data_IF_556216647404
#
_entry.id   IF_556216647404
#
_cell.length_a   1.000
_cell.length_b   1.000
_cell.length_c   1.000
_cell.angle_alpha   90.00
_cell.angle_beta   90.00
_cell.angle_gamma   90.00
#
_symmetry.space_group_name_H-M   'P 1'
#
loop_
_entity.id
_entity.type
_entity.pdbx_description
1 polymer ?
#
# COMPACT_ATOMS: atom_id res chain seq x y z
N UNK A 1 20.64 24.87 -22.31
CA UNK A 1 19.81 24.28 -22.65
C UNK A 1 20.22 23.00 -22.31
N UNK A 2 20.11 22.55 -20.26
CA UNK A 2 21.03 21.43 -20.07
C UNK A 2 19.68 20.59 -20.30
N UNK A 3 20.40 19.22 -20.85
CA UNK A 3 19.35 18.02 -21.18
C UNK A 3 19.49 17.02 -19.85
N UNK A 4 18.01 16.93 -19.11
CA UNK A 4 18.19 15.60 -17.31
C UNK A 4 18.93 14.94 -17.85
N UNK A 5 19.66 14.53 -16.67
CA UNK A 5 20.66 13.48 -16.51
C UNK A 5 20.05 12.17 -16.70
N UNK A 6 20.10 11.44 -18.17
CA UNK A 6 19.60 10.29 -18.50
C UNK A 6 20.49 8.92 -17.03
N UNK A 7 21.15 9.14 -16.47
CA UNK A 7 22.18 8.02 -16.13
C UNK A 7 21.62 7.87 -14.76
N UNK A 8 20.77 8.80 -14.03
CA UNK A 8 19.58 8.29 -12.75
C UNK A 8 18.21 7.55 -12.76
N UNK A 9 17.78 7.49 -14.45
CA UNK A 9 16.41 7.49 -14.64
C UNK A 9 16.04 5.84 -14.33
N UNK A 10 17.03 5.17 -15.25
CA UNK A 10 16.81 3.83 -15.15
C UNK A 10 17.22 2.83 -14.01
N UNK A 11 17.60 3.22 -13.30
CA UNK A 11 17.67 2.55 -12.17
C UNK A 11 16.66 2.81 -10.80
N UNK A 12 16.95 4.59 -11.03
CA UNK A 12 15.54 5.12 -10.19
C UNK A 12 13.91 3.88 -10.50
N UNK A 13 13.39 3.26 -12.22
CA UNK A 13 12.24 2.92 -12.39
C UNK A 13 12.33 1.69 -11.83
N UNK A 14 13.60 0.92 -12.03
CA UNK A 14 13.37 -0.74 -11.71
C UNK A 14 13.50 -0.75 -9.94
N UNK A 15 14.72 0.26 -9.20
CA UNK A 15 13.62 0.16 -8.18
C UNK A 15 12.78 0.27 -7.48
N UNK A 16 11.80 1.71 -7.71
CA UNK A 16 10.56 1.64 -7.71
C UNK A 16 9.72 0.46 -7.81
N UNK A 17 9.71 -0.21 -8.69
CA UNK A 17 9.00 -1.36 -9.48
C UNK A 17 9.61 -2.14 -8.47
N UNK A 18 10.75 -2.81 -7.84
CA UNK A 18 11.34 -3.43 -6.84
C UNK A 18 10.57 -3.77 -5.86
N UNK A 19 10.40 -2.53 -5.22
CA UNK A 19 9.87 -1.98 -4.12
C UNK A 19 8.67 -1.89 -3.97
N UNK A 20 7.75 -1.38 -4.65
CA UNK A 20 6.42 -2.13 -5.08
C UNK A 20 5.99 -3.16 -5.36
N UNK A 21 6.81 -4.33 -6.00
CA UNK A 21 6.48 -5.78 -5.70
C UNK A 21 6.46 -6.47 -4.93
N UNK A 22 7.13 -5.57 -3.34
CA UNK A 22 8.04 -6.08 -1.84
C UNK A 22 9.08 -7.08 -2.31
N UNK A 23 9.72 -6.66 -3.19
CA UNK A 23 11.22 -7.52 -3.10
C UNK A 23 11.69 -7.19 -2.07
N UNK A 24 12.36 -8.27 -1.55
CA UNK A 24 13.44 -8.02 -0.52
C UNK A 24 14.80 -7.44 -1.30
N UNK A 25 15.28 -6.40 -0.98
CA UNK A 25 16.28 -5.93 -1.16
C UNK A 25 17.36 -5.40 -0.07
N UNK A 26 18.68 -6.14 -0.16
CA UNK A 26 19.59 -5.99 1.13
C UNK A 26 19.80 -4.13 0.93
N UNK A 27 20.31 -4.14 2.19
CA UNK A 27 20.50 -2.24 2.76
C UNK A 27 21.58 -1.97 1.81
N UNK A 28 22.53 -2.46 1.68
CA UNK A 28 23.90 -2.00 1.16
C UNK A 28 23.82 -2.17 -0.24
N UNK A 29 22.63 -2.55 -0.82
CA UNK A 29 22.02 -2.30 -2.27
C UNK A 29 21.63 -1.19 -2.43
N UNK A 30 20.75 -0.97 -1.17
CA UNK A 30 19.87 0.60 -1.38
C UNK A 30 20.88 1.63 -0.87
N UNK A 31 21.49 1.08 0.04
CA UNK A 31 22.50 2.23 -0.06
C UNK A 31 23.32 3.01 -1.25
N UNK A 32 24.26 2.16 -2.02
CA UNK A 32 25.00 2.27 -2.85
C UNK A 32 23.55 2.87 -4.14
N UNK A 33 22.49 2.27 -4.44
CA UNK A 33 21.43 2.96 -5.26
C UNK A 33 21.43 4.58 -4.58
N UNK A 34 21.27 4.94 -3.43
CA UNK A 34 20.60 5.91 -3.09
C UNK A 34 22.08 7.11 -2.96
N UNK A 35 23.55 6.99 -2.86
CA UNK A 35 24.37 7.24 -3.14
C UNK A 35 24.60 7.69 -4.98
N UNK A 36 24.04 6.96 -5.86
CA UNK A 36 23.56 7.50 -7.48
C UNK A 36 22.70 8.58 -7.48
N UNK A 37 21.52 7.65 -6.53
CA UNK A 37 20.18 8.76 -7.07
C UNK A 37 20.25 10.27 -6.30
N UNK A 38 20.52 10.43 -5.19
CA UNK A 38 20.47 11.24 -4.33
C UNK A 38 20.81 12.84 -4.93
N UNK A 39 22.07 12.71 -5.37
CA UNK A 39 22.44 13.76 -5.68
C UNK A 39 21.84 14.21 -7.00
N UNK A 40 21.92 13.35 -8.11
CA UNK A 40 20.67 13.24 -9.09
C UNK A 40 19.21 14.15 -8.96
N UNK A 41 18.65 13.47 -7.68
CA UNK A 41 17.49 14.28 -7.31
C UNK A 41 17.36 15.48 -6.88
N UNK A 42 18.77 15.83 -5.99
CA UNK A 42 18.94 17.64 -5.60
C UNK A 42 19.15 18.17 -6.23
N UNK A 43 19.83 17.89 -7.76
CA UNK A 43 19.94 19.01 -8.46
C UNK A 43 18.64 19.84 -9.26
N UNK A 44 18.36 21.18 -9.59
CA UNK A 44 17.73 22.17 -9.59
C UNK A 44 17.04 21.70 -11.26
N UNK A 45 15.65 20.69 -11.17
CA UNK A 45 14.71 20.72 -12.49
C UNK A 45 14.78 18.77 -12.67
N UNK A 46 15.31 18.26 -11.59
CA UNK A 46 14.76 16.40 -11.74
C UNK A 46 13.62 16.13 -12.09
N UNK A 47 13.63 15.49 -12.51
CA UNK A 47 12.40 14.42 -12.96
C UNK A 47 11.79 13.66 -11.68
N UNK A 48 10.56 14.01 -11.64
CA UNK A 48 9.34 13.47 -10.39
C UNK A 48 10.31 12.19 -9.92
N UNK A 49 10.31 11.00 -10.73
CA UNK A 49 10.89 9.68 -10.81
C UNK A 49 11.52 9.46 -10.05
N UNK A 50 13.19 10.58 -9.86
CA UNK A 50 14.14 10.42 -9.13
C UNK A 50 13.48 10.58 -7.35
N UNK A 51 12.85 11.49 -7.63
CA UNK A 51 12.51 11.34 -6.22
C UNK A 51 11.40 10.83 -5.27
N UNK A 52 10.31 10.06 -6.23
CA UNK A 52 9.99 9.23 -6.03
C UNK A 52 10.82 7.52 -5.32
N UNK A 53 12.06 7.53 -6.61
CA UNK A 53 12.87 6.03 -6.09
C UNK A 53 13.54 6.88 -5.01
N UNK A 54 14.13 8.09 -4.73
CA UNK A 54 15.14 8.42 -3.20
C UNK A 54 14.14 7.65 -2.27
N UNK A 55 12.87 8.49 -2.44
CA UNK A 55 11.82 8.58 -1.09
C UNK A 55 11.55 6.67 -0.66
N UNK A 56 11.26 6.05 -2.04
CA UNK A 56 10.49 4.56 -1.41
C UNK A 56 12.32 4.01 -1.49
N UNK A 57 13.42 4.06 -1.57
CA UNK A 57 14.69 3.48 -1.23
C UNK A 57 14.80 3.90 -0.06
N UNK A 58 15.04 4.74 0.83
CA UNK A 58 14.72 5.50 1.94
C UNK A 58 13.61 4.66 3.19
N UNK A 59 12.48 4.80 2.56
CA UNK A 59 11.33 4.16 2.99
C UNK A 59 11.93 2.58 3.55
N UNK A 60 12.58 1.72 2.48
CA UNK A 60 12.91 0.26 2.10
C UNK A 60 14.05 -0.08 3.14
N UNK A 61 15.10 1.46 3.62
CA UNK A 61 16.31 1.44 4.68
C UNK A 61 15.50 1.65 5.91
N UNK A 62 14.37 2.77 6.40
CA UNK A 62 13.86 2.20 7.66
C UNK A 62 13.14 0.87 7.74
N UNK A 63 12.62 0.60 7.19
CA UNK A 63 11.98 -0.86 7.41
C UNK A 63 12.78 -1.59 7.93
N UNK A 64 13.93 -1.64 6.75
CA UNK A 64 15.11 -2.78 7.15
C UNK A 64 16.27 -2.41 8.63
N UNK A 65 16.29 -1.03 8.92
CA UNK A 65 16.32 -0.50 10.18
C UNK A 65 15.35 -1.07 11.46
N UNK A 66 14.05 -0.98 11.19
CA UNK A 66 13.07 -1.54 12.34
C UNK A 66 13.28 -3.14 12.76
N UNK A 67 13.19 -3.58 11.68
CA UNK A 67 13.11 -4.83 11.68
C UNK A 67 14.94 -5.66 12.55
N UNK A 68 15.28 -4.59 12.62
CA UNK A 68 17.25 -5.21 13.52
C UNK A 68 16.61 -4.56 14.82
N UNK A 69 16.14 -3.67 15.32
CA UNK A 69 15.32 -3.13 16.67
C UNK A 69 16.58 -2.91 17.21
N UNK A 70 17.33 -1.99 16.56
CA UNK A 70 18.38 -0.70 17.00
C UNK A 70 17.69 0.63 17.14
N UNK A 71 17.09 1.20 18.18
CA UNK A 71 16.32 2.11 18.34
C UNK A 71 16.54 3.17 17.84
N UNK A 72 17.93 3.85 18.30
CA UNK A 72 18.44 5.39 17.54
C UNK A 72 18.81 5.11 15.91
N UNK A 73 19.24 4.01 15.37
CA UNK A 73 19.35 3.84 13.59
C UNK A 73 18.19 3.84 13.54
N UNK A 74 16.75 3.17 13.59
CA UNK A 74 15.73 3.21 13.08
C UNK A 74 14.79 4.53 13.22
N UNK A 75 14.87 5.41 14.25
CA UNK A 75 14.38 6.54 14.15
C UNK A 75 15.07 7.72 13.38
N UNK A 76 16.55 7.58 12.81
CA UNK A 76 17.20 8.65 12.15
C UNK A 76 16.44 8.15 10.77
N UNK A 77 16.46 6.79 10.51
CA UNK A 77 15.98 6.47 8.91
C UNK A 77 14.98 6.92 9.13
N UNK A 78 13.91 6.60 9.82
CA UNK A 78 12.10 6.83 9.85
C UNK A 78 12.05 8.57 9.16
N UNK A 79 12.88 8.75 10.42
CA UNK A 79 12.50 10.83 10.00
C UNK A 79 13.18 10.96 9.04
N UNK A 80 14.29 10.30 8.04
CA UNK A 80 14.90 10.41 6.66
C UNK A 80 14.26 10.23 5.70
N UNK A 81 13.14 8.98 5.84
CA UNK A 81 12.18 8.30 4.79
C UNK A 81 11.14 9.50 4.85
N UNK A 82 10.31 9.50 6.10
CA UNK A 82 9.24 10.68 6.22
C UNK A 82 9.69 11.92 5.28
N UNK A 83 11.10 12.74 5.71
CA UNK A 83 11.28 13.72 4.69
C UNK A 83 11.39 14.13 3.19
N UNK A 84 12.03 12.84 3.20
CA UNK A 84 12.00 12.03 1.19
C UNK A 84 10.38 11.92 0.52
N UNK A 85 9.64 11.54 1.41
CA UNK A 85 8.35 11.07 1.16
C UNK A 85 7.74 12.65 0.82
N UNK A 86 7.71 13.34 1.57
CA UNK A 86 7.16 15.29 1.70
C UNK A 86 7.91 15.68 0.65
N UNK A 87 9.01 15.36 0.27
CA UNK A 87 9.45 16.21 -0.81
C UNK A 87 9.03 15.68 -2.08
N UNK A 88 9.37 13.89 -2.01
CA UNK A 88 8.72 13.64 -3.39
C UNK A 88 7.11 14.38 -3.22
N UNK A 89 6.40 14.32 -2.64
CA UNK A 89 4.91 14.58 -2.54
C UNK A 89 5.05 15.68 -2.75
N UNK A 90 5.35 16.74 -2.60
CA UNK A 90 5.87 18.39 -3.10
C UNK A 90 6.11 18.59 -4.46
N UNK A 91 6.55 17.46 -5.51
CA UNK A 91 6.61 17.14 -6.79
C UNK A 91 5.69 16.77 -7.59
N UNK A 92 4.96 15.47 -7.04
CA UNK A 92 3.79 14.47 -7.31
C UNK A 92 3.01 14.39 -6.26
N UNK A 93 2.38 15.32 -5.84
CA UNK A 93 1.04 14.94 -5.02
C UNK A 93 0.21 14.18 -5.49
N UNK A 94 0.25 13.58 -6.38
CA UNK A 94 -0.61 12.62 -6.96
C UNK A 94 -0.23 11.16 -7.12
N UNK A 95 0.94 11.22 -6.12
CA UNK A 95 1.64 9.72 -6.06
C UNK A 95 0.62 8.67 -4.90
N UNK A 96 -0.35 8.34 -4.94
CA UNK A 96 -1.16 7.29 -4.26
C UNK A 96 -0.06 6.37 -3.33
N UNK A 97 0.82 5.76 -4.22
CA UNK A 97 2.29 4.86 -3.16
C UNK A 97 2.65 5.64 -2.26
N UNK A 98 3.09 6.87 -2.56
CA UNK A 98 3.90 8.26 -1.56
C UNK A 98 3.05 8.36 -0.47
N UNK A 99 1.65 8.82 -0.62
CA UNK A 99 0.56 8.77 0.21
C UNK A 99 0.38 7.84 1.57
N UNK A 100 0.49 6.12 1.13
CA UNK A 100 0.35 5.30 1.75
C UNK A 100 1.89 5.16 2.59
N UNK A 101 2.47 5.38 1.72
CA UNK A 101 4.20 4.79 2.49
C UNK A 101 3.97 6.18 3.79
N UNK A 102 3.77 7.25 3.44
CA UNK A 102 3.66 8.27 4.77
C UNK A 102 3.08 8.24 5.54
N UNK A 103 1.98 7.86 5.41
CA UNK A 103 0.95 7.04 6.94
C UNK A 103 1.49 5.84 6.98
N UNK A 104 2.00 4.98 6.52
CA UNK A 104 2.86 3.55 7.01
C UNK A 104 4.26 4.15 8.14
N UNK A 105 5.38 5.22 7.71
CA UNK A 105 6.35 4.97 8.22
C UNK A 105 5.83 6.34 9.41
N UNK A 106 4.97 7.52 9.35
CA UNK A 106 4.53 8.04 10.92
C UNK A 106 3.74 7.33 11.91
N UNK A 107 3.01 6.14 11.64
CA UNK A 107 2.16 5.55 12.27
C UNK A 107 3.23 4.58 12.90
N UNK A 108 4.76 3.76 12.41
CA UNK A 108 5.32 3.12 12.66
C UNK A 108 6.09 4.13 13.80
N UNK A 109 6.03 5.38 13.70
CA UNK A 109 7.05 6.37 14.27
C UNK A 109 6.69 6.62 15.46
N UNK A 110 5.59 7.21 15.75
CA UNK A 110 4.59 7.72 16.75
C UNK A 110 3.40 6.63 17.18
N UNK A 111 3.13 5.76 16.77
CA UNK A 111 1.96 4.80 16.96
C UNK A 111 0.70 5.37 15.71
N UNK A 112 -0.07 4.56 16.35
CA UNK A 112 -1.41 5.55 15.93
C UNK A 112 -2.13 6.52 16.35
N UNK A 113 -2.10 8.09 15.30
CA UNK A 113 -2.66 8.90 15.69
C UNK A 113 -4.21 9.53 14.42
N UNK A 114 -4.82 9.85 14.66
CA UNK A 114 -6.10 10.21 13.51
C UNK A 114 -5.73 11.27 13.00
N UNK A 115 -4.55 12.02 12.81
CA UNK A 115 -3.99 13.13 12.47
C UNK A 115 -3.63 12.30 10.90
N UNK A 116 -2.54 11.13 11.10
CA UNK A 116 -2.00 10.61 10.23
C UNK A 116 -3.05 9.60 9.14
N UNK A 117 -4.19 9.69 9.65
CA UNK A 117 -5.04 8.55 8.65
C UNK A 117 -5.60 9.85 7.48
N UNK A 118 -5.14 10.83 7.47
CA UNK A 118 -5.86 12.02 6.24
C UNK A 118 -4.46 11.48 4.99
N UNK A 119 -3.37 11.21 5.22
CA UNK A 119 -2.09 10.44 4.24
C UNK A 119 -2.89 9.09 3.58
N UNK A 120 -3.62 8.53 4.36
CA UNK A 120 -4.17 7.36 3.87
C UNK A 120 -5.74 7.72 3.09
N UNK A 121 -5.99 8.70 3.38
CA UNK A 121 -6.84 9.16 2.87
C UNK A 121 -6.89 10.15 1.08
N UNK A 122 -6.07 10.54 1.15
CA UNK A 122 -5.40 11.07 0.29
C UNK A 122 -4.43 10.33 -0.60
N UNK A 123 -4.22 8.68 0.13
CA UNK A 123 -3.94 7.59 -0.80
C UNK A 123 -5.04 7.38 -2.22
N UNK A 124 -6.06 7.14 -1.24
CA UNK A 124 -7.45 6.50 -1.87
C UNK A 124 -7.47 7.86 -2.80
N UNK A 125 -7.63 8.92 -2.78
CA UNK A 125 -7.62 9.81 -3.68
C UNK A 125 -7.13 10.29 -4.50
N UNK A 126 -6.05 10.26 -4.70
CA UNK A 126 -4.70 10.26 -5.35
C UNK A 126 -4.96 9.28 -6.53
N UNK A 127 -5.08 7.83 -6.30
CA UNK A 127 -5.17 6.51 -7.20
C UNK A 127 -5.85 5.90 -6.82
N UNK A 128 -7.17 5.30 -6.83
CA UNK A 128 -7.86 4.41 -6.05
C UNK A 128 -7.40 3.30 -7.49
N UNK A 129 -7.63 2.21 -7.03
CA UNK A 129 -7.94 0.73 -7.47
C UNK A 129 -6.61 0.27 -8.14
N UNK A 130 -5.16 0.44 -8.00
CA UNK A 130 -4.01 0.27 -8.30
C UNK A 130 -3.21 -1.31 -7.60
N UNK A 131 -3.31 -2.23 -8.51
CA UNK A 131 -3.72 -3.52 -7.73
C UNK A 131 -2.75 -3.81 -7.10
N UNK A 132 -1.46 -3.39 -7.00
CA UNK A 132 -0.31 -3.60 -6.09
C UNK A 132 -0.31 -3.05 -5.03
N UNK A 133 -0.77 -1.52 -5.10
CA UNK A 133 -1.13 -0.91 -4.01
C UNK A 133 -1.87 -1.51 -3.26
N UNK A 134 -3.31 -1.76 -3.34
CA UNK A 134 -4.41 -2.34 -3.04
C UNK A 134 -4.44 -3.47 -2.10
N UNK A 135 -3.20 -4.00 -2.33
CA UNK A 135 -2.60 -5.08 -1.36
C UNK A 135 -2.55 -4.90 -0.18
N UNK A 136 -1.99 -4.00 -0.13
CA UNK A 136 -0.93 -3.84 0.68
C UNK A 136 -2.08 -1.70 1.87
N UNK A 137 -2.85 -1.50 0.90
CA UNK A 137 -3.68 0.10 1.18
C UNK A 137 -5.01 -0.78 2.17
N UNK A 138 -5.64 -2.01 1.38
CA UNK A 138 -6.77 -2.23 1.79
C UNK A 138 -6.52 -2.95 2.88
N UNK A 139 -5.62 -3.36 3.06
CA UNK A 139 -5.36 -4.51 5.13
C UNK A 139 -5.07 -3.17 5.91
N UNK A 140 -4.07 -2.04 5.31
CA UNK A 140 -3.83 -0.77 6.41
C UNK A 140 -5.31 -0.59 6.78
N UNK A 141 -5.88 -0.03 5.89
CA UNK A 141 -7.29 0.79 5.94
C UNK A 141 -8.28 0.30 6.11
N UNK A 142 -8.32 -1.44 6.32
CA UNK A 142 -9.32 -1.60 7.24
C UNK A 142 -8.98 -2.23 8.90
N UNK A 143 -8.12 -2.26 9.17
CA UNK A 143 -7.36 -2.05 10.38
C UNK A 143 -7.68 -0.37 10.88
N UNK A 144 -7.76 0.67 10.26
CA UNK A 144 -8.56 1.69 10.72
C UNK A 144 -9.82 2.67 10.32
N UNK A 145 -10.59 1.64 9.55
CA UNK A 145 -11.30 1.73 8.96
C UNK A 145 -12.75 2.57 9.86
N UNK A 146 -13.13 2.28 11.02
CA UNK A 146 -14.08 3.29 11.42
C UNK A 146 -13.70 4.73 11.53
N UNK A 147 -12.26 5.00 11.72
CA UNK A 147 -11.63 6.30 11.52
C UNK A 147 -11.78 7.16 10.27
N UNK A 148 -11.82 6.32 9.28
CA UNK A 148 -11.97 7.12 7.53
C UNK A 148 -13.22 7.75 7.99
N UNK A 149 -13.62 8.95 6.71
CA UNK A 149 -14.29 9.33 6.57
C UNK A 149 -15.14 8.07 5.71
N UNK A 150 -16.23 8.63 5.40
CA UNK A 150 -17.55 7.84 4.94
C UNK A 150 -17.23 7.56 3.49
N UNK A 151 -16.62 8.94 2.63
CA UNK A 151 -16.01 8.66 1.52
C UNK A 151 -14.64 7.43 1.19
N UNK A 152 -13.62 8.11 2.41
CA UNK A 152 -12.81 6.38 2.31
C UNK A 152 -13.36 6.11 2.73
N UNK A 153 -14.07 5.28 3.20
CA UNK A 153 -15.00 3.66 3.29
C UNK A 153 -15.80 2.94 2.39
N UNK A 154 -15.93 3.85 1.86
CA UNK A 154 -16.79 3.65 0.32
C UNK A 154 -15.52 3.00 -0.73
N UNK A 155 -14.86 4.19 -0.22
CA UNK A 155 -13.36 3.98 -1.44
C UNK A 155 -13.05 2.43 -1.33
N UNK A 156 -12.39 2.14 -0.16
CA UNK A 156 -12.10 0.69 0.61
C UNK A 156 -12.66 -0.34 0.31
N UNK A 157 -14.23 -0.20 0.53
CA UNK A 157 -15.03 -1.50 0.37
C UNK A 157 -14.83 -1.32 -1.57
N UNK A 158 -15.41 -0.52 -2.38
CA UNK A 158 -14.90 -0.92 -3.91
C UNK A 158 -13.44 -1.43 -4.16
N UNK A 159 -12.21 -0.93 -3.46
CA UNK A 159 -11.18 -1.36 -3.73
C UNK A 159 -10.92 -3.14 -2.90
N UNK A 160 -12.00 -3.55 -2.33
CA UNK A 160 -11.55 -4.31 -1.85
C UNK A 160 -12.61 -5.64 -2.75
N UNK A 161 -13.68 -5.58 -3.20
CA UNK A 161 -14.59 -5.87 -4.59
C UNK A 161 -13.52 -5.95 -5.50
N UNK A 162 -13.20 -4.84 -6.24
CA UNK A 162 -12.15 -4.86 -7.16
C UNK A 162 -11.06 -6.17 -7.10
N UNK A 163 -10.35 -6.07 -5.61
CA UNK A 163 -9.61 -7.14 -5.51
C UNK A 163 -10.18 -8.44 -5.72
N UNK A 164 -10.89 -8.76 -5.36
CA UNK A 164 -11.64 -10.23 -5.56
C UNK A 164 -11.81 -10.36 -7.16
N UNK A 165 -12.46 -9.34 -7.75
CA UNK A 165 -12.31 -9.41 -9.30
C UNK A 165 -10.86 -10.06 -10.21
N UNK A 166 -10.13 -9.44 -9.36
CA UNK A 166 -8.78 -9.66 -9.97
C UNK A 166 -8.15 -10.29 -9.60
N UNK A 167 -8.99 -11.41 -8.65
CA UNK A 167 -8.17 -12.92 -8.07
C UNK A 167 -7.04 -12.57 -7.17
N UNK A 168 -6.84 -11.73 -6.24
CA UNK A 168 -6.19 -11.37 -5.14
C UNK A 168 -6.80 -12.14 -3.97
N UNK A 169 -7.05 -13.46 -3.96
CA UNK A 169 -8.06 -13.89 -3.11
C UNK A 169 -7.18 -14.21 -1.38
N UNK A 170 -6.30 -14.59 -1.82
CA UNK A 170 -5.90 -14.79 -0.40
C UNK A 170 -5.46 -13.41 0.36
N UNK A 171 -5.32 -12.12 0.06
CA UNK A 171 -5.25 -11.01 0.64
C UNK A 171 -6.89 -10.32 0.95
N UNK A 172 -7.67 -10.63 -0.22
CA UNK A 172 -8.93 -10.69 0.32
C UNK A 172 -9.37 -11.44 1.59
N UNK A 173 -9.15 -12.89 1.25
CA UNK A 173 -9.64 -13.60 2.70
C UNK A 173 -9.14 -13.10 3.81
N UNK A 174 -7.55 -12.58 4.11
CA UNK A 174 -7.15 -12.39 5.28
C UNK A 174 -7.77 -10.90 5.83
N UNK A 175 -8.30 -10.30 4.87
CA UNK A 175 -8.74 -9.01 4.80
C UNK A 175 -10.56 -9.25 5.73
N UNK A 176 -10.89 -9.64 4.93
CA UNK A 176 -12.38 -10.28 4.99
C UNK A 176 -12.56 -11.05 6.38
N UNK A 177 -11.53 -11.86 6.56
CA UNK A 177 -11.29 -12.57 7.81
C UNK A 177 -10.85 -11.70 9.09
N UNK A 178 -10.15 -10.88 8.56
CA UNK A 178 -9.27 -9.97 9.91
C UNK A 178 -9.95 -8.89 10.25
N UNK A 179 -10.83 -8.19 9.04
CA UNK A 179 -11.95 -6.74 9.82
C UNK A 179 -12.63 -7.61 10.43
N UNK A 180 -13.14 -6.38 11.45
CA UNK A 180 -14.28 -6.98 12.93
C UNK A 180 -15.65 -7.04 12.44
N UNK A 181 -16.46 -7.81 13.02
CA UNK A 181 -17.20 -8.37 12.68
C UNK A 181 -18.22 -7.51 11.87
N UNK A 182 -18.21 -6.32 12.69
CA UNK A 182 -19.09 -4.76 12.90
C UNK A 182 -19.17 -4.42 11.04
N UNK A 183 -18.02 -4.65 10.33
CA UNK A 183 -17.93 -3.62 8.93
C UNK A 183 -17.25 -5.24 7.93
N UNK A 184 -17.65 -6.51 8.16
CA UNK A 184 -17.32 -7.03 7.28
C UNK A 184 -18.51 -7.48 6.62
N UNK A 185 -20.03 -7.33 7.07
CA UNK A 185 -21.63 -6.98 6.11
C UNK A 185 -20.81 -6.11 5.17
N UNK A 186 -20.16 -4.63 5.40
CA UNK A 186 -20.19 -3.79 4.65
C UNK A 186 -19.16 -4.05 3.08
N UNK A 187 -17.88 -4.85 3.31
CA UNK A 187 -17.50 -6.02 2.87
C UNK A 187 -17.99 -6.68 1.80
N UNK A 188 -18.25 -7.90 1.66
CA UNK A 188 -19.93 -8.38 1.48
C UNK A 188 -20.49 -7.89 0.94
N UNK A 189 -21.49 -6.84 1.35
CA UNK A 189 -22.82 -6.32 0.42
C UNK A 189 -21.93 -5.64 -0.82
N UNK A 190 -20.39 -4.66 -0.41
CA UNK A 190 -20.08 -4.59 -1.97
C UNK A 190 -19.63 -5.02 -2.81
N UNK A 191 -19.42 -6.85 -2.44
CA UNK A 191 -19.19 -7.82 -3.39
C UNK A 191 -20.44 -8.17 -4.43
N UNK A 192 -21.65 -7.32 -3.96
CA UNK A 192 -22.80 -7.66 -4.87
C UNK A 192 -22.75 -7.51 -6.59
N UNK A 193 -22.10 -6.43 -6.75
CA UNK A 193 -21.30 -5.46 -7.79
C UNK A 193 -20.20 -6.47 -9.05
N UNK A 194 -19.65 -7.31 -8.08
CA UNK A 194 -18.05 -8.18 -8.39
C UNK A 194 -19.33 -9.56 -9.39
N UNK A 195 -18.38 -9.87 -10.22
CA UNK A 195 -19.04 -10.42 -11.29
C UNK A 195 -19.20 -11.81 -10.94
N UNK A 196 -20.71 -13.09 -11.09
CA UNK A 196 -21.09 -14.15 -10.51
C UNK A 196 -19.47 -14.98 -10.89
N UNK A 197 -18.89 -15.10 -11.04
CA UNK A 197 -17.95 -15.74 -11.77
C UNK A 197 -16.82 -16.17 -10.34
N UNK A 198 -16.44 -14.71 -10.48
CA UNK A 198 -15.15 -14.12 -9.29
C UNK A 198 -16.07 -14.54 -8.25
N UNK A 199 -17.05 -14.11 -7.57
CA UNK A 199 -18.05 -14.31 -6.15
C UNK A 199 -18.03 -16.07 -6.09
N UNK A 200 -17.97 -16.80 -6.89
CA UNK A 200 -18.55 -18.16 -6.86
C UNK A 200 -16.77 -18.78 -6.52
N UNK A 201 -16.01 -18.47 -7.23
CA UNK A 201 -14.57 -18.91 -7.03
C UNK A 201 -14.38 -18.54 -5.53
N UNK A 202 -14.27 -17.04 -5.37
CA UNK A 202 -14.00 -16.65 -3.98
C UNK A 202 -14.55 -17.56 -2.69
N UNK A 203 -16.23 -17.43 -2.97
CA UNK A 203 -17.01 -18.26 -2.06
C UNK A 203 -16.24 -19.74 -1.96
N UNK A 204 -15.77 -20.66 -2.83
CA UNK A 204 -15.55 -21.69 -3.48
C UNK A 204 -14.37 -21.87 -2.02
N UNK A 205 -13.22 -20.85 -2.21
CA UNK A 205 -12.00 -20.76 -1.50
C UNK A 205 -11.99 -20.68 -0.12
N UNK A 206 -13.20 -19.53 0.11
CA UNK A 206 -13.68 -19.54 1.81
C UNK A 206 -14.06 -20.66 2.45
N UNK A 207 -14.52 -21.53 1.31
CA UNK A 207 -15.14 -22.93 2.65
C UNK A 207 -13.92 -23.54 2.14
N UNK A 208 -13.18 -23.52 1.04
CA UNK A 208 -12.00 -25.16 1.19
C UNK A 208 -11.29 -24.51 2.67
N UNK A 209 -11.00 -23.20 2.60
CA UNK A 209 -10.08 -22.87 3.59
C UNK A 209 -10.72 -22.74 5.29
N UNK A 210 -12.10 -23.50 5.24
CA UNK A 210 -12.83 -23.24 6.59
C UNK A 210 -14.00 -22.67 7.08
N UNK A 211 -13.89 -21.24 6.07
CA UNK A 211 -14.94 -20.45 6.35
C UNK A 211 -16.26 -20.79 6.01
N UNK A 212 -17.16 -20.55 7.16
CA UNK A 212 -18.72 -20.59 6.27
C UNK A 212 -19.19 -19.34 6.25
N UNK A 213 -19.12 -18.41 5.13
CA UNK A 213 -19.47 -17.33 4.73
C UNK A 213 -20.50 -16.75 3.63
N UNK A 214 -21.36 -16.57 3.99
CA UNK A 214 -22.55 -16.00 2.82
C UNK A 214 -22.19 -15.20 1.70
N UNK A 215 -21.34 -15.26 0.86
CA UNK A 215 -20.91 -14.47 -0.82
C UNK A 215 -22.40 -13.94 -1.07
N UNK A 216 -22.49 -12.62 -1.23
CA UNK A 216 -24.06 -12.53 -1.87
C UNK A 216 -23.94 -12.82 -3.02
N UNK A 217 -25.47 -13.52 -3.77
CA UNK A 217 -25.33 -13.58 -5.18
C UNK A 217 -25.04 -15.41 -5.25
N UNK A 218 -24.09 -15.81 -4.23
CA UNK A 218 -23.94 -17.30 -4.48
C UNK A 218 -24.74 -18.36 -3.63
N UNK A 219 -24.98 -19.36 -4.56
CA UNK A 219 -25.62 -19.81 -3.85
C UNK A 219 -25.01 -21.64 -3.21
N UNK A 220 -24.66 -21.27 -1.60
CA UNK A 220 -23.80 -22.22 -0.82
C UNK A 220 -24.40 -23.76 -1.39
N UNK A 221 -23.45 -24.40 -1.26
CA UNK A 221 -24.01 -25.91 -1.27
C UNK A 221 -24.25 -26.02 0.23
N UNK A 222 -25.08 -26.79 0.70
CA UNK A 222 -26.19 -27.27 1.46
C UNK A 222 -24.30 -28.37 2.08
N UNK A 223 -24.02 -28.14 3.19
CA UNK A 223 -23.12 -29.56 3.59
C UNK A 223 -23.89 -30.31 4.07
N UNK A 224 -23.64 -31.40 3.10
CA UNK A 224 -24.23 -33.00 3.63
C UNK A 224 -24.11 -33.32 4.92
N UNK A 225 -24.70 -33.21 6.23
CA UNK A 225 -24.41 -33.87 7.05
C UNK A 225 -23.53 -32.73 8.06
#
# INVERSE_FOLDING_TARGET
MVLPSFRGLLPARDIAARIISDDRLKAQALAEILALIEPAAAAALSPPELFRASALARVRLAEVAMARKSSDEADAEIAAAEQKLVEALSVNPTDSFLWLMLYSVETSRSGFDPKTVAHLERSYLAGPNEGWIAVRRNRVALGVFPLLSELAQARVVDEFAEMVDADFWNDTEANLTGIGWAHRDRLLAGLQRVDLVSREAFARMLFRDGYDIQVPGVKQKERPW
#
